data_IF_725860861237
#
_entry.id   IF_725860861237
#
_cell.length_a   1.000
_cell.length_b   1.000
_cell.length_c   1.000
_cell.angle_alpha   90.00
_cell.angle_beta   90.00
_cell.angle_gamma   90.00
#
_symmetry.space_group_name_H-M   'P 1'
#
loop_
_entity.id
_entity.type
_entity.pdbx_description
1 polymer ?
#
# COMPACT_ATOMS: atom_id res chain seq x y z
N UNK A 1 -11.60 -14.87 -1.10
CA UNK A 1 -12.63 -14.20 -0.24
C UNK A 1 -12.48 -14.81 1.05
N UNK A 2 -11.84 -15.94 1.75
CA UNK A 2 -12.28 -16.29 3.04
C UNK A 2 -11.70 -15.12 3.72
N UNK A 3 -10.43 -14.69 3.45
CA UNK A 3 -9.43 -13.75 4.62
C UNK A 3 -10.27 -12.51 4.65
N UNK A 4 -10.69 -12.23 3.33
CA UNK A 4 -11.29 -10.75 3.16
C UNK A 4 -12.56 -10.81 1.92
N UNK A 5 -13.73 -10.93 2.55
CA UNK A 5 -14.61 -10.84 1.65
C UNK A 5 -15.09 -9.96 1.12
N UNK A 6 -14.87 -8.55 1.69
CA UNK A 6 -15.30 -7.44 1.20
C UNK A 6 -14.12 -7.08 -0.38
N UNK A 7 -12.75 -7.64 -0.31
CA UNK A 7 -12.00 -6.91 -1.36
C UNK A 7 -12.62 -7.59 -2.74
N UNK A 8 -12.29 -6.58 -3.70
CA UNK A 8 -13.13 -6.72 -5.11
C UNK A 8 -12.22 -7.04 -5.80
N UNK A 9 -12.61 -8.32 -6.86
CA UNK A 9 -11.20 -8.98 -7.94
C UNK A 9 -11.25 -8.97 -9.15
N UNK A 10 -10.71 -8.43 -9.82
CA UNK A 10 -10.87 -8.36 -10.88
C UNK A 10 -9.63 -9.26 -11.66
N UNK A 11 -10.00 -10.09 -12.57
CA UNK A 11 -8.99 -10.87 -13.31
C UNK A 11 -8.75 -10.73 -14.79
N UNK A 12 -7.50 -10.73 -15.02
CA UNK A 12 -7.04 -10.42 -16.30
C UNK A 12 -6.53 -11.35 -16.79
N UNK A 13 -6.59 -11.84 -17.92
CA UNK A 13 -6.30 -12.73 -18.80
C UNK A 13 -5.76 -12.86 -20.59
N UNK A 14 -4.57 -12.93 -20.71
CA UNK A 14 -3.80 -13.07 -22.07
C UNK A 14 -4.94 -13.61 -23.12
N UNK A 15 -5.69 -14.84 -22.87
CA UNK A 15 -6.61 -15.35 -23.34
C UNK A 15 -7.32 -15.86 -22.45
N UNK A 16 -8.80 -15.28 -23.22
CA UNK A 16 -10.20 -16.04 -22.79
C UNK A 16 -10.86 -17.06 -23.58
N UNK A 17 -11.41 -17.99 -22.88
CA UNK A 17 -12.29 -18.84 -23.53
C UNK A 17 -13.46 -18.37 -23.21
N UNK A 18 -14.63 -18.78 -23.85
CA UNK A 18 -15.97 -18.82 -23.16
C UNK A 18 -16.12 -19.23 -21.94
N UNK A 19 -15.66 -20.31 -21.96
CA UNK A 19 -16.19 -20.68 -20.05
C UNK A 19 -15.35 -20.50 -19.48
N UNK A 20 -14.03 -19.70 -19.16
CA UNK A 20 -13.45 -19.26 -18.24
C UNK A 20 -13.94 -17.78 -18.55
N UNK A 21 -14.54 -17.12 -18.82
CA UNK A 21 -15.29 -15.94 -18.97
C UNK A 21 -16.39 -16.38 -18.14
N UNK A 22 -17.28 -17.44 -18.60
CA UNK A 22 -18.42 -18.07 -17.81
C UNK A 22 -18.21 -18.20 -16.39
N UNK A 23 -16.91 -18.91 -15.77
CA UNK A 23 -16.66 -19.32 -15.03
C UNK A 23 -16.57 -18.20 -13.78
N UNK A 24 -15.48 -17.26 -14.42
CA UNK A 24 -15.01 -15.96 -13.85
C UNK A 24 -16.48 -15.27 -13.77
N UNK A 25 -17.32 -14.48 -14.29
CA UNK A 25 -18.03 -13.75 -14.44
C UNK A 25 -18.99 -14.41 -12.68
N UNK A 26 -19.03 -15.47 -12.79
CA UNK A 26 -20.12 -15.90 -11.12
C UNK A 26 -19.29 -15.99 -9.99
N UNK A 27 -17.78 -15.26 -10.14
CA UNK A 27 -16.90 -15.34 -9.05
C UNK A 27 -16.00 -14.21 -8.92
N UNK A 28 -15.90 -13.57 -10.22
CA UNK A 28 -15.35 -12.26 -10.04
C UNK A 28 -15.73 -10.91 -9.45
N UNK A 29 -15.85 -9.90 -9.49
CA UNK A 29 -15.73 -8.31 -9.38
C UNK A 29 -15.78 -7.88 -10.68
N UNK A 30 -14.82 -8.40 -11.83
CA UNK A 30 -14.55 -7.99 -12.68
C UNK A 30 -13.77 -8.98 -13.74
N UNK A 31 -14.14 -9.40 -15.12
CA UNK A 31 -13.70 -9.84 -16.03
C UNK A 31 -12.56 -8.86 -17.40
N UNK A 32 -11.44 -9.12 -16.99
CA UNK A 32 -11.12 -8.23 -18.79
C UNK A 32 -10.14 -9.60 -19.53
N UNK A 33 -9.96 -9.15 -21.04
CA UNK A 33 -9.07 -10.00 -21.23
C UNK A 33 -8.19 -9.42 -22.35
N UNK A 34 -6.81 -9.44 -22.99
CA UNK A 34 -6.40 -8.84 -23.92
C UNK A 34 -6.21 -9.08 -25.08
N UNK A 35 -6.79 -7.99 -26.32
CA UNK A 35 -6.36 -6.65 -25.74
C UNK A 35 -7.37 -6.74 -25.22
N UNK A 36 -7.25 -5.13 -24.25
CA UNK A 36 -8.28 -4.29 -23.67
C UNK A 36 -8.46 -2.81 -24.19
N UNK A 37 -9.52 -2.19 -23.90
CA UNK A 37 -9.62 -0.27 -23.92
C UNK A 37 -9.87 -0.09 -22.85
N UNK A 38 -9.19 1.27 -22.65
CA UNK A 38 -9.31 2.16 -21.27
C UNK A 38 -10.61 1.86 -20.64
N UNK A 39 -11.56 1.82 -21.92
CA UNK A 39 -13.15 2.40 -21.88
C UNK A 39 -13.84 0.67 -20.69
N UNK A 40 -12.71 -0.62 -21.32
CA UNK A 40 -13.75 -1.69 -20.51
C UNK A 40 -12.74 -1.43 -19.05
N UNK A 41 -11.57 -1.46 -18.87
CA UNK A 41 -11.26 -1.20 -17.39
C UNK A 41 -12.48 -0.45 -17.18
N UNK A 42 -12.72 1.23 -17.31
CA UNK A 42 -13.54 2.13 -16.47
C UNK A 42 -15.00 1.46 -16.37
N UNK A 43 -15.35 0.45 -17.24
CA UNK A 43 -16.81 0.03 -16.94
C UNK A 43 -17.04 -1.34 -15.98
N UNK A 44 -15.83 -1.99 -15.61
CA UNK A 44 -15.07 -2.73 -14.74
C UNK A 44 -15.36 -2.37 -13.49
N UNK A 45 -14.12 -1.32 -13.04
CA UNK A 45 -14.11 -0.69 -11.77
C UNK A 45 -15.34 0.13 -11.71
N UNK A 46 -16.14 0.53 -12.50
CA UNK A 46 -17.16 1.64 -12.37
C UNK A 46 -18.08 0.48 -11.79
N UNK A 47 -18.28 -0.79 -12.10
CA UNK A 47 -19.49 -2.27 -11.61
C UNK A 47 -18.69 -2.41 -10.22
N UNK A 48 -17.52 -3.08 -10.07
CA UNK A 48 -16.72 -3.03 -8.80
C UNK A 48 -17.36 -2.48 -7.76
N UNK A 49 -17.20 -1.05 -8.23
CA UNK A 49 -17.54 0.23 -7.32
C UNK A 49 -18.92 0.06 -6.70
N UNK A 50 -19.54 -0.24 -7.91
CA UNK A 50 -21.93 -0.06 -7.16
C UNK A 50 -21.44 -0.70 -6.62
N UNK A 51 -20.92 -2.22 -6.42
CA UNK A 51 -21.60 -3.38 -5.22
C UNK A 51 -20.64 -3.41 -4.33
N UNK A 52 -20.45 -2.04 -3.92
CA UNK A 52 -19.73 -1.73 -2.36
C UNK A 52 -20.80 -1.39 -1.55
N UNK A 53 -21.80 -2.26 -1.36
CA UNK A 53 -22.76 -2.18 0.01
C UNK A 53 -22.12 -1.85 1.30
N UNK A 54 -21.46 -0.39 1.84
CA UNK A 54 -21.31 0.22 2.39
C UNK A 54 -21.22 -0.57 4.09
N UNK A 55 -20.58 -1.19 4.36
CA UNK A 55 -20.81 -1.72 6.41
C UNK A 55 -19.80 -0.89 6.65
N UNK A 56 -20.22 0.52 7.00
CA UNK A 56 -19.49 1.40 8.15
C UNK A 56 -17.87 1.46 7.96
N UNK A 57 -17.00 1.05 7.40
CA UNK A 57 -15.80 1.13 7.46
C UNK A 57 -15.62 2.37 6.17
N UNK A 58 -14.94 3.16 6.80
CA UNK A 58 -14.44 4.72 5.16
C UNK A 58 -13.38 3.77 4.48
N UNK A 59 -13.59 4.34 2.85
CA UNK A 59 -12.25 3.84 2.10
C UNK A 59 -11.78 4.96 2.60
N UNK A 60 -10.36 4.87 2.31
CA UNK A 60 -9.64 6.09 2.21
C UNK A 60 -9.45 7.39 0.88
N UNK A 61 -10.53 8.29 1.37
CA UNK A 61 -10.42 9.51 0.29
C UNK A 61 -8.91 9.64 -0.40
N UNK A 62 -9.07 9.95 -1.47
CA UNK A 62 -8.20 10.46 -2.19
C UNK A 62 -8.03 11.73 -1.37
N UNK A 63 -6.99 12.46 -0.49
CA UNK A 63 -7.38 13.69 0.08
C UNK A 63 -7.21 14.69 -1.46
N UNK A 64 -8.29 15.35 -1.53
CA UNK A 64 -7.80 16.46 -2.64
C UNK A 64 -6.90 17.43 -2.55
N UNK A 65 -5.62 17.09 -2.94
CA UNK A 65 -4.14 17.67 -2.79
C UNK A 65 -4.18 18.81 -3.39
N UNK A 66 -4.81 19.77 -4.27
CA UNK A 66 -5.15 20.55 -5.01
C UNK A 66 -5.82 21.92 -3.36
N UNK A 67 -6.88 21.54 -3.20
CA UNK A 67 -7.87 22.64 -2.23
C UNK A 67 -6.78 23.19 -1.14
N UNK A 68 -5.74 22.54 -0.49
CA UNK A 68 -4.83 23.45 0.44
C UNK A 68 -3.46 23.04 0.59
N UNK A 69 -3.22 23.05 -0.94
CA UNK A 69 -1.56 23.02 -1.04
C UNK A 69 -0.49 24.32 -0.41
N UNK A 70 -1.35 25.31 -1.03
CA UNK A 70 -0.80 27.14 -0.26
C UNK A 70 -1.07 27.15 1.28
N UNK A 71 -1.98 26.41 1.89
CA UNK A 71 -2.53 27.04 2.99
C UNK A 71 -1.33 25.94 4.01
N UNK A 72 -1.05 24.64 3.73
CA UNK A 72 0.11 23.67 3.94
C UNK A 72 1.32 23.89 3.49
N UNK A 73 1.55 24.43 2.54
CA UNK A 73 2.96 24.61 2.13
C UNK A 73 3.31 26.06 3.03
N UNK A 74 2.70 26.99 3.78
CA UNK A 74 3.11 27.87 4.41
C UNK A 74 3.34 27.58 5.44
N UNK A 75 2.71 26.75 6.55
CA UNK A 75 2.85 25.97 7.46
C UNK A 75 3.73 25.33 7.99
N UNK A 76 4.58 24.74 6.62
CA UNK A 76 5.55 23.66 6.28
C UNK A 76 6.78 24.56 6.43
N UNK A 77 6.71 25.96 5.52
CA UNK A 77 7.85 27.09 5.66
C UNK A 77 7.83 26.98 6.92
N UNK A 78 7.09 27.65 7.66
CA UNK A 78 6.82 28.28 9.00
C UNK A 78 7.87 27.44 9.68
N UNK A 79 7.22 26.03 9.74
CA UNK A 79 8.52 24.95 10.12
C UNK A 79 9.63 24.69 10.12
N UNK A 80 9.82 24.75 9.21
CA UNK A 80 11.36 25.01 8.25
C UNK A 80 12.13 26.15 8.96
N UNK A 81 12.09 26.96 9.19
CA UNK A 81 12.32 28.28 9.35
C UNK A 81 12.53 27.85 11.15
N UNK A 82 11.56 27.56 11.86
CA UNK A 82 11.58 27.78 13.57
C UNK A 82 12.14 26.35 13.63
N UNK A 83 12.71 25.44 12.73
CA UNK A 83 13.32 24.55 13.03
C UNK A 83 14.71 24.52 12.94
N UNK A 84 15.41 25.83 12.17
CA UNK A 84 16.31 25.26 11.07
C UNK A 84 16.76 24.00 10.18
N UNK A 85 15.36 23.46 10.04
CA UNK A 85 15.48 22.31 9.33
C UNK A 85 16.06 22.18 7.82
N UNK A 86 16.75 21.27 7.33
CA UNK A 86 17.04 21.10 6.19
C UNK A 86 15.98 20.86 4.91
N UNK A 87 15.06 20.07 5.54
CA UNK A 87 13.94 19.98 4.65
C UNK A 87 12.97 19.59 5.47
N UNK A 88 11.14 19.92 5.11
CA UNK A 88 9.98 18.96 5.86
C UNK A 88 9.31 19.01 4.85
N UNK A 89 9.29 17.71 4.70
CA UNK A 89 7.88 16.85 4.19
C UNK A 89 6.68 16.39 4.99
N UNK A 90 6.06 16.56 4.05
CA UNK A 90 4.12 15.96 4.40
C UNK A 90 4.12 14.68 3.38
N UNK A 91 4.01 13.83 4.03
CA UNK A 91 3.70 12.74 3.44
C UNK A 91 2.35 11.52 4.13
N UNK A 92 1.57 11.19 2.95
CA UNK A 92 0.59 10.11 3.11
C UNK A 92 0.47 9.23 4.27
N UNK A 93 0.16 8.18 4.27
CA UNK A 93 -0.14 6.82 4.66
C UNK A 93 0.25 6.15 4.56
N UNK A 94 0.59 6.25 3.08
CA UNK A 94 0.63 4.82 1.94
C UNK A 94 2.47 5.46 1.30
N UNK A 95 2.78 6.68 2.12
CA UNK A 95 4.22 6.77 1.50
C UNK A 95 4.35 7.87 0.16
N UNK A 96 3.31 8.10 -0.12
CA UNK A 96 3.71 9.57 -1.22
C UNK A 96 3.69 10.82 -0.63
N UNK A 97 4.31 11.25 -1.02
CA UNK A 97 5.06 13.25 -0.72
C UNK A 97 3.76 13.82 -1.01
N UNK A 98 2.83 13.88 0.40
CA UNK A 98 2.16 15.17 0.48
C UNK A 98 2.97 16.75 -0.39
N UNK A 99 3.79 17.16 0.30
CA UNK A 99 4.70 18.49 -0.19
C UNK A 99 6.12 18.79 0.58
N UNK A 100 6.86 19.24 0.17
CA UNK A 100 8.01 19.20 0.81
C UNK A 100 8.39 20.44 0.49
N UNK A 101 8.92 21.35 1.80
CA UNK A 101 9.70 22.47 1.54
C UNK A 101 11.30 22.04 2.19
N UNK A 102 12.24 23.60 1.48
CA UNK A 102 13.29 23.21 2.45
C UNK A 102 14.40 22.73 1.08
N UNK A 103 15.32 21.96 1.34
CA UNK A 103 16.72 21.93 0.63
C UNK A 103 16.91 20.32 0.92
N UNK A 104 16.08 19.69 -0.25
CA UNK A 104 16.16 18.61 -0.85
C UNK A 104 17.22 17.80 -1.86
N UNK A 105 18.07 19.29 -1.95
CA UNK A 105 18.85 18.60 -3.03
C UNK A 105 20.01 17.29 -2.73
N UNK A 106 20.28 16.23 -3.20
CA UNK A 106 20.96 15.39 -2.69
C UNK A 106 19.92 14.29 -1.90
N UNK A 107 19.16 14.68 -1.50
CA UNK A 107 18.19 13.68 -0.95
C UNK A 107 17.21 13.10 -2.09
N UNK A 108 17.09 11.70 -1.70
CA UNK A 108 15.95 11.10 -2.58
C UNK A 108 14.61 11.23 -1.54
N UNK A 109 13.76 12.16 -1.53
CA UNK A 109 12.63 12.52 -0.55
C UNK A 109 11.25 11.15 -1.00
N UNK A 110 11.51 10.82 -2.41
CA UNK A 110 10.28 9.93 -2.53
C UNK A 110 10.75 8.48 -1.55
N UNK A 111 12.16 7.89 -1.80
CA UNK A 111 12.51 6.92 -0.90
C UNK A 111 12.52 6.85 0.44
N UNK A 112 12.58 8.15 1.02
CA UNK A 112 12.91 8.64 1.96
C UNK A 112 11.14 8.95 2.80
N UNK A 113 10.52 9.03 1.98
CA UNK A 113 8.73 9.31 2.48
C UNK A 113 8.42 7.86 2.16
N UNK A 114 8.55 6.77 1.59
CA UNK A 114 8.42 5.55 1.89
C UNK A 114 8.51 4.69 3.00
N UNK A 115 9.83 5.08 2.99
CA UNK A 115 10.28 4.18 4.49
C UNK A 115 9.69 4.86 5.44
N UNK A 116 9.70 6.29 5.58
CA UNK A 116 8.84 6.73 7.25
C UNK A 116 7.96 6.37 7.10
N UNK A 117 6.92 6.17 6.42
CA UNK A 117 5.54 5.70 6.84
C UNK A 117 5.41 4.29 6.71
N UNK A 118 6.46 3.45 5.97
CA UNK A 118 6.49 1.94 6.31
C UNK A 118 7.00 1.76 7.79
N UNK A 119 8.04 2.62 7.98
CA UNK A 119 8.57 2.31 9.74
C UNK A 119 7.35 2.82 10.94
N UNK A 120 6.50 3.84 10.80
CA UNK A 120 5.55 4.18 11.09
C UNK A 120 4.49 3.05 11.23
N UNK A 121 4.09 2.77 10.28
CA UNK A 121 2.93 1.86 10.03
C UNK A 121 3.67 0.31 10.98
N UNK A 122 5.01 -0.10 10.89
CA UNK A 122 5.37 -1.43 11.62
C UNK A 122 5.47 -0.70 13.31
N UNK A 123 5.67 0.96 13.41
CA UNK A 123 5.85 1.30 15.15
C UNK A 123 4.15 0.78 15.79
N UNK A 124 3.12 1.26 14.67
CA UNK A 124 2.01 0.88 15.67
C UNK A 124 1.57 -0.72 15.60
N UNK A 125 2.12 -1.66 15.20
CA UNK A 125 2.16 -2.68 15.11
C UNK A 125 2.97 -3.29 16.61
N UNK A 126 4.45 -2.63 16.82
CA UNK A 126 5.01 -2.60 18.09
C UNK A 126 4.42 -1.99 19.21
N UNK A 127 3.47 -0.68 18.90
CA UNK A 127 2.46 -0.37 19.62
C UNK A 127 1.34 -1.58 20.86
N UNK A 128 1.06 -1.72 19.35
CA UNK A 128 -0.24 -3.29 19.63
C UNK A 128 0.83 -4.51 20.80
N UNK A 129 1.92 -4.61 20.51
CA UNK A 129 2.17 -5.93 20.80
C UNK A 129 3.05 -5.49 22.72
N UNK A 130 3.09 -3.78 22.87
CA UNK A 130 3.37 -3.42 23.88
C UNK A 130 2.72 -2.89 24.64
N UNK A 131 1.57 -2.68 24.64
CA UNK A 131 0.51 -1.88 25.68
C UNK A 131 -0.78 -3.06 25.07
N UNK A 132 -2.06 -2.41 26.16
CA UNK A 132 -3.45 -2.44 26.11
C UNK A 132 -4.19 -1.72 24.72
N UNK A 133 -5.17 -1.55 23.21
CA UNK A 133 -5.38 -1.07 22.76
C UNK A 133 -5.18 0.32 22.43
N UNK A 134 -5.17 0.83 23.77
CA UNK A 134 -4.83 2.36 23.74
C UNK A 134 -3.59 3.12 23.42
N UNK A 135 -2.55 2.44 23.59
CA UNK A 135 -0.90 2.65 23.72
C UNK A 135 -0.64 2.79 22.15
N UNK A 136 -0.22 3.93 21.40
CA UNK A 136 -0.05 4.55 20.16
C UNK A 136 1.05 4.96 20.01
N UNK A 137 2.12 4.80 19.12
CA UNK A 137 3.14 5.97 18.91
C UNK A 137 2.57 7.11 18.12
N UNK A 138 2.49 8.06 18.28
CA UNK A 138 2.54 9.52 18.09
C UNK A 138 3.64 9.91 17.08
N UNK A 139 4.86 9.51 17.56
CA UNK A 139 6.37 9.84 16.38
C UNK A 139 7.14 8.78 16.50
N UNK A 140 8.17 9.07 15.72
CA UNK A 140 9.29 8.32 15.52
C UNK A 140 10.92 9.44 15.39
N UNK A 141 11.68 9.10 16.23
CA UNK A 141 12.65 9.96 16.43
C UNK A 141 13.86 8.67 15.64
N UNK A 142 14.78 9.10 14.34
CA UNK A 142 16.07 8.34 14.28
C UNK A 142 17.55 9.81 14.45
N UNK A 143 17.90 8.73 15.34
CA UNK A 143 19.49 10.02 14.89
C UNK A 143 20.50 9.25 14.47
N UNK A 144 21.35 10.56 13.69
CA UNK A 144 22.23 10.08 12.89
C UNK A 144 23.39 11.16 12.77
N UNK A 145 24.67 10.62 12.45
CA UNK A 145 26.00 11.79 12.29
C UNK A 145 25.73 12.69 11.62
N UNK A 146 24.84 12.83 10.09
CA UNK A 146 24.93 14.26 9.56
C UNK A 146 23.54 14.46 9.84
N UNK A 147 22.58 13.57 9.84
CA UNK A 147 20.81 13.76 9.88
C UNK A 147 20.57 13.20 10.87
N UNK A 148 19.59 13.37 11.23
CA UNK A 148 18.31 13.14 12.37
C UNK A 148 17.18 13.46 11.54
N UNK A 149 15.77 12.44 12.00
CA UNK A 149 14.86 12.72 11.09
C UNK A 149 13.65 12.45 12.43
N UNK A 150 12.62 13.09 12.47
CA UNK A 150 11.40 13.39 13.61
C UNK A 150 10.32 13.28 12.87
N UNK A 151 9.92 12.50 12.62
CA UNK A 151 8.63 12.05 11.88
C UNK A 151 7.48 12.37 12.95
N UNK A 152 6.49 12.48 12.77
CA UNK A 152 4.89 12.96 13.33
C UNK A 152 3.52 12.37 12.90
N UNK A 153 2.88 11.96 13.36
CA UNK A 153 1.46 11.46 13.29
C UNK A 153 0.02 12.70 13.08
N UNK A 154 -0.41 12.96 12.14
CA UNK A 154 -1.31 13.63 12.13
C UNK A 154 -2.92 12.94 11.47
N UNK A 155 -3.60 12.65 12.40
CA UNK A 155 -5.01 12.41 11.64
C UNK A 155 -5.04 11.08 11.67
N UNK A 156 -3.91 10.20 11.55
CA UNK A 156 -3.30 8.51 11.02
C UNK A 156 -3.49 8.87 9.21
N UNK A 157 -3.35 9.77 8.90
CA UNK A 157 -3.96 10.43 7.56
C UNK A 157 -2.37 10.53 6.44
N UNK A 158 -2.07 11.41 7.94
CA UNK A 158 -0.59 11.89 7.26
C UNK A 158 0.53 11.91 8.24
N UNK A 159 1.75 12.11 7.59
CA UNK A 159 2.96 12.04 7.87
C UNK A 159 3.83 13.47 8.14
N UNK A 160 4.03 13.96 8.87
CA UNK A 160 5.17 15.42 8.93
C UNK A 160 6.62 14.84 9.67
N UNK A 161 7.56 14.47 8.30
CA UNK A 161 8.68 14.44 8.43
C UNK A 161 9.80 15.63 8.68
N UNK A 162 10.41 15.72 9.41
CA UNK A 162 11.59 16.69 9.78
C UNK A 162 12.98 16.00 9.70
N UNK A 163 13.55 16.46 8.71
CA UNK A 163 14.77 16.01 8.67
C UNK A 163 15.79 17.37 8.75
N UNK A 164 16.70 17.09 9.51
CA UNK A 164 17.70 17.81 10.35
C UNK A 164 19.19 17.76 10.34
N UNK A 165 20.21 18.92 10.78
CA UNK A 165 21.41 18.29 10.96
C UNK A 165 21.82 18.12 12.65
N UNK A 166 22.48 18.00 12.90
CA UNK A 166 23.03 17.45 14.29
C UNK A 166 23.13 19.00 15.16
N UNK A 167 23.29 20.10 14.82
CA UNK A 167 23.25 21.38 15.27
C UNK A 167 21.86 21.93 15.23
N UNK A 168 20.57 21.52 15.21
CA UNK A 168 19.10 22.17 15.72
C UNK A 168 18.94 21.23 16.89
N UNK A 169 18.31 21.67 17.71
CA UNK A 169 18.01 21.07 19.12
C UNK A 169 16.63 20.24 18.65
N UNK A 170 16.73 19.07 19.63
CA UNK A 170 15.71 18.10 19.19
C UNK A 170 14.57 18.25 19.74
N UNK A 171 14.63 19.01 20.87
CA UNK A 171 13.22 19.92 21.54
C UNK A 171 12.82 20.69 20.96
N UNK A 172 13.39 21.60 20.08
CA UNK A 172 12.77 22.98 19.15
C UNK A 172 12.48 22.09 18.21
N UNK A 173 12.72 21.13 17.03
CA UNK A 173 11.88 20.53 16.57
C UNK A 173 11.02 19.86 16.67
N UNK A 174 10.79 18.91 18.16
CA UNK A 174 9.57 18.37 18.21
C UNK A 174 8.28 19.31 18.79
N UNK A 175 8.66 20.61 19.60
CA UNK A 175 7.74 21.67 19.89
C UNK A 175 7.05 21.71 18.58
N UNK A 176 7.77 22.63 17.23
CA UNK A 176 7.48 23.13 16.37
C UNK A 176 6.51 21.71 15.61
N UNK A 177 6.98 21.03 15.30
CA UNK A 177 6.41 19.65 14.55
C UNK A 177 5.08 19.25 14.85
N UNK A 178 4.95 19.50 16.33
CA UNK A 178 3.64 19.37 17.21
C UNK A 178 2.57 20.30 16.57
N UNK A 179 3.25 21.72 17.20
CA UNK A 179 2.17 22.52 16.64
C UNK A 179 1.94 22.55 15.64
N UNK A 180 2.82 22.44 14.30
CA UNK A 180 2.87 22.40 12.78
C UNK A 180 1.53 21.49 12.85
N UNK A 181 1.70 20.24 13.06
CA UNK A 181 0.80 19.08 12.49
C UNK A 181 -0.76 19.40 13.85
N UNK A 182 -0.73 19.64 14.64
CA UNK A 182 -1.82 20.15 15.54
C UNK A 182 -2.96 21.23 14.20
N UNK A 183 -1.75 22.41 13.79
CA UNK A 183 -2.38 23.12 12.68
C UNK A 183 -2.64 22.54 11.31
N UNK A 184 -1.59 21.97 10.84
CA UNK A 184 -2.59 20.81 9.78
C UNK A 184 -4.01 19.88 10.02
N UNK A 185 -3.85 19.23 11.27
CA UNK A 185 -4.43 18.84 11.68
C UNK A 185 -6.26 19.91 11.38
N UNK A 186 -6.06 20.21 12.03
CA UNK A 186 -7.47 21.45 11.88
C UNK A 186 -7.69 21.40 10.29
N UNK A 187 -6.40 22.07 9.94
CA UNK A 187 -7.24 22.23 8.61
C UNK A 187 -7.66 21.08 7.67
N UNK A 188 -6.92 19.89 7.42
CA UNK A 188 -7.36 18.37 7.53
C UNK A 188 -9.07 18.15 7.87
N UNK A 189 -9.43 18.79 8.87
CA UNK A 189 -10.54 18.15 9.94
C UNK A 189 -11.72 18.93 9.46
N UNK A 190 -11.48 19.95 9.20
CA UNK A 190 -12.81 20.56 8.63
C UNK A 190 -14.04 20.11 7.35
N UNK A 191 -13.40 18.85 6.80
CA UNK A 191 -14.32 17.69 6.77
C UNK A 191 -14.99 17.12 7.48
N UNK A 192 -16.28 17.15 7.49
CA UNK A 192 -16.81 15.90 8.00
C UNK A 192 -16.95 15.12 6.58
N UNK A 193 -16.51 13.93 6.56
CA UNK A 193 -16.39 12.63 5.82
C UNK A 193 -18.23 12.38 5.85
N UNK A 194 -18.83 12.94 4.84
CA UNK A 194 -20.07 13.08 3.99
C UNK A 194 -19.66 12.39 2.58
N UNK A 195 -19.34 11.08 2.89
CA UNK A 195 -20.00 10.29 1.37
C UNK A 195 -21.01 10.77 0.85
N UNK A 196 -21.01 11.82 0.31
CA UNK A 196 -21.59 12.19 -0.92
C UNK A 196 -21.79 11.25 -2.28
N UNK A 197 -21.79 9.83 -2.31
CA UNK A 197 -21.65 9.02 -3.15
C UNK A 197 -22.40 8.80 -4.18
N UNK A 198 -23.30 9.87 -4.90
CA UNK A 198 -23.93 10.40 -5.86
C UNK A 198 -23.00 11.07 -6.72
N UNK A 199 -22.46 12.19 -6.51
CA UNK A 199 -21.92 12.91 -7.12
C UNK A 199 -20.82 13.02 -8.18
N UNK A 200 -21.16 12.75 -9.28
CA UNK A 200 -20.77 12.37 -10.59
C UNK A 200 -18.71 12.90 -10.81
N UNK A 201 -18.30 13.53 -9.80
CA UNK A 201 -17.36 14.16 -9.30
C UNK A 201 -15.85 12.73 -9.21
N UNK A 202 -16.33 11.50 -8.35
CA UNK A 202 -15.14 10.40 -8.54
C UNK A 202 -14.91 9.93 -9.78
N UNK A 203 -16.14 9.94 -10.38
CA UNK A 203 -15.87 8.59 -11.94
C UNK A 203 -14.87 9.98 -12.23
N UNK A 204 -14.96 11.64 -12.78
CA UNK A 204 -14.15 12.27 -13.74
C UNK A 204 -12.83 12.56 -12.71
N UNK A 205 -12.64 12.07 -11.62
CA UNK A 205 -11.11 12.40 -10.89
C UNK A 205 -10.78 10.83 -10.76
N UNK A 206 -11.20 10.18 -11.44
CA UNK A 206 -10.42 8.56 -11.38
C UNK A 206 -9.91 8.61 -12.95
N UNK A 207 -11.44 9.05 -13.84
CA UNK A 207 -10.79 9.95 -15.67
C UNK A 207 -9.62 10.41 -15.18
N UNK A 208 -9.34 11.53 -15.07
CA UNK A 208 -8.31 12.03 -15.14
C UNK A 208 -7.21 11.68 -15.06
N UNK A 209 -7.21 10.56 -13.41
CA UNK A 209 -5.78 10.24 -13.17
C UNK A 209 -5.44 8.72 -14.12
N UNK A 210 -6.66 8.02 -14.38
CA UNK A 210 -6.25 7.18 -15.59
C UNK A 210 -5.78 7.74 -17.06
N UNK A 211 -6.64 8.74 -17.95
CA UNK A 211 -5.73 9.35 -18.76
C UNK A 211 -4.24 10.15 -18.73
N UNK A 212 -3.74 10.72 -17.28
CA UNK A 212 -2.56 11.10 -16.88
C UNK A 212 -1.55 9.91 -17.41
N UNK A 213 -2.11 8.60 -16.41
CA UNK A 213 -1.11 7.24 -17.10
C UNK A 213 -1.00 6.78 -17.82
N UNK A 214 -2.05 6.81 -18.84
CA UNK A 214 -1.90 6.32 -20.26
C UNK A 214 -1.89 7.20 -21.52
N UNK A 215 -1.56 8.78 -21.25
CA UNK A 215 -0.87 9.67 -22.42
C UNK A 215 -0.21 9.52 -22.89
N UNK A 216 0.23 8.00 -22.73
CA UNK A 216 1.81 7.83 -23.82
C UNK A 216 1.55 6.52 -24.47
N UNK A 217 0.10 6.71 -24.70
CA UNK A 217 -0.27 4.38 -25.54
C UNK A 217 -0.88 5.09 -26.18
N UNK A 218 -0.57 5.43 -27.54
CA UNK A 218 -1.16 6.14 -28.91
C UNK A 218 -2.37 5.25 -28.88
N UNK A 219 -3.95 5.44 -28.34
CA UNK A 219 -4.87 4.91 -29.05
C UNK A 219 -5.13 4.71 -30.60
N UNK A 220 -4.39 4.27 -31.34
CA UNK A 220 -4.35 3.55 -32.63
C UNK A 220 -4.70 2.44 -32.22
N UNK A 221 -6.03 1.76 -32.84
CA UNK A 221 -6.69 -0.05 -32.36
C UNK A 221 -6.06 -0.94 -33.70
N UNK A 222 -5.02 -0.69 -33.98
CA UNK A 222 -3.70 -1.26 -34.64
C UNK A 222 -2.76 -1.80 -34.80
N UNK A 223 -1.77 -0.98 -33.90
CA UNK A 223 -0.40 -1.22 -34.02
C UNK A 223 0.41 -1.52 -32.66
N UNK A 224 -0.55 -1.86 -31.69
CA UNK A 224 0.51 -2.83 -31.01
C UNK A 224 -0.39 -4.24 -30.18
N UNK A 225 0.37 -5.27 -29.78
CA UNK A 225 -0.37 -6.71 -29.57
C UNK A 225 -0.97 -7.57 -30.51
N UNK A 226 -0.53 -7.79 -31.57
CA UNK A 226 -0.68 -9.14 -32.11
C UNK A 226 0.20 -9.96 -31.81
N UNK A 227 0.00 -10.69 -30.64
CA UNK A 227 0.83 -12.00 -30.65
C UNK A 227 -0.25 -13.37 -31.05
N UNK A 228 0.46 -13.60 -32.33
CA UNK A 228 0.06 -15.08 -33.20
C UNK A 228 0.46 -16.12 -31.89
N UNK A 229 -0.63 -17.29 -31.77
CA UNK A 229 -0.60 -18.19 -30.97
C UNK A 229 0.54 -18.95 -31.63
N UNK A 230 1.42 -19.80 -30.78
CA UNK A 230 2.01 -21.28 -31.26
C UNK A 230 1.05 -21.98 -31.60
N UNK A 231 1.24 -22.42 -32.93
CA UNK A 231 0.44 -23.35 -33.32
C UNK A 231 0.93 -24.83 -32.43
N UNK A 232 0.23 -25.07 -32.22
CA UNK A 232 0.45 -26.61 -31.13
C UNK A 232 -0.53 -27.21 -31.78
N UNK A 233 0.13 -28.43 -33.05
CA UNK A 233 -0.08 -29.65 -33.34
C UNK A 233 -1.14 -30.62 -32.90
N UNK A 234 -2.12 -30.14 -32.72
CA UNK A 234 -3.04 -31.34 -31.97
C UNK A 234 -3.40 -32.60 -32.63
N UNK A 235 -2.41 -33.29 -32.87
CA UNK A 235 -2.97 -34.77 -32.99
C UNK A 235 -3.77 -35.89 -32.29
N UNK A 236 -4.94 -35.64 -32.52
CA UNK A 236 -6.13 -36.40 -31.60
C UNK A 236 -5.35 -37.82 -30.91
N UNK A 237 -4.98 -38.16 -30.07
CA UNK A 237 -4.76 -38.96 -28.89
C UNK A 237 -6.35 -39.27 -28.65
N UNK A 238 -6.16 -40.43 -28.30
CA UNK A 238 -7.20 -41.34 -27.66
C UNK A 238 -7.23 -41.43 -26.36
N UNK A 239 -8.13 -40.35 -25.94
CA UNK A 239 -8.83 -40.48 -24.37
C UNK A 239 -9.07 -42.53 -23.94
N UNK A 240 -8.40 -43.04 -22.91
CA UNK A 240 -8.07 -43.80 -22.42
C UNK A 240 -9.01 -43.69 -21.19
N UNK A 241 -9.88 -44.58 -20.83
CA UNK A 241 -10.87 -43.93 -19.21
C UNK A 241 -9.54 -43.82 -17.92
N UNK A 242 -9.45 -42.82 -17.26
CA UNK A 242 -9.12 -42.75 -15.89
C UNK A 242 -9.22 -43.89 -15.38
N UNK A 243 -7.89 -44.77 -14.54
CA UNK A 243 -7.98 -45.73 -13.68
C UNK A 243 -8.19 -44.73 -12.57
N UNK A 244 -9.08 -45.44 -11.42
CA UNK A 244 -9.38 -45.01 -9.98
C UNK A 244 -7.99 -44.75 -9.07
N UNK A 245 -7.52 -43.34 -9.11
CA UNK A 245 -6.67 -43.09 -8.47
C UNK A 245 -6.62 -43.27 -6.95
N UNK A 246 -5.85 -44.46 -5.88
CA UNK A 246 -5.13 -44.52 -5.14
C UNK A 246 -4.61 -43.12 -4.50
N UNK A 247 -5.72 -42.67 -3.12
CA UNK A 247 -5.46 -41.35 -2.17
C UNK A 247 -4.14 -42.05 -1.64
N UNK A 248 -3.10 -41.42 -1.97
CA UNK A 248 -1.54 -41.53 -0.64
C UNK A 248 -1.78 -40.75 0.16
N UNK A 249 -1.82 -41.23 1.30
CA UNK A 249 -1.62 -40.39 2.84
C UNK A 249 -0.15 -40.27 2.70
N UNK A 250 0.33 -38.99 3.02
CA UNK A 250 1.56 -38.60 3.50
C UNK A 250 2.22 -39.74 4.59
N UNK A 251 3.01 -40.35 3.79
CA UNK A 251 3.98 -41.38 5.07
C UNK A 251 5.07 -40.38 5.00
N UNK A 252 5.62 -39.72 5.99
CA UNK A 252 6.78 -39.71 6.79
C UNK A 252 6.49 -39.26 8.19
N UNK A 253 6.74 -40.63 9.07
CA UNK A 253 6.40 -40.48 10.55
C UNK A 253 7.21 -39.06 10.94
N UNK A 254 6.78 -38.46 12.12
CA UNK A 254 7.42 -37.41 12.58
C UNK A 254 8.58 -37.26 13.12
N UNK A 255 10.18 -36.87 12.96
CA UNK A 255 11.18 -37.06 13.65
C UNK A 255 11.28 -36.93 14.98
N UNK A 256 11.74 -37.48 16.18
CA UNK A 256 11.56 -37.01 17.66
C UNK A 256 12.46 -35.73 17.27
N UNK A 257 12.67 -35.48 18.42
CA UNK A 257 13.77 -34.20 18.61
C UNK A 257 15.42 -34.51 18.76
N UNK A 258 15.48 -35.48 19.74
CA UNK A 258 16.54 -36.76 20.01
C UNK A 258 17.30 -36.83 18.62
N UNK A 259 15.73 -37.96 17.50
CA UNK A 259 16.51 -37.72 16.67
C UNK A 259 17.02 -36.90 15.42
N UNK A 260 16.58 -35.77 15.31
CA UNK A 260 17.18 -34.40 14.42
C UNK A 260 18.14 -34.22 15.23
N UNK A 261 18.30 -34.00 16.66
CA UNK A 261 19.79 -33.85 17.26
C UNK A 261 20.89 -35.04 16.42
N UNK A 262 20.54 -36.08 16.54
CA UNK A 262 21.15 -37.24 16.34
C UNK A 262 22.03 -37.22 14.61
N UNK A 263 20.90 -36.74 14.21
CA UNK A 263 20.80 -36.27 12.52
C UNK A 263 21.40 -35.14 11.87
N UNK A 264 21.91 -34.37 13.32
CA UNK A 264 22.91 -32.99 12.47
C UNK A 264 21.70 -31.80 11.72
N UNK A 265 20.28 -31.80 12.56
CA UNK A 265 19.67 -31.74 11.85
C UNK A 265 19.38 -29.84 12.49
N UNK A 266 19.83 -30.50 13.80
CA UNK A 266 19.54 -28.97 14.92
C UNK A 266 20.92 -28.32 15.32
N UNK A 267 21.19 -27.60 15.14
CA UNK A 267 22.18 -26.58 15.72
C UNK A 267 22.90 -26.94 17.38
N UNK A 268 24.09 -27.17 17.53
CA UNK A 268 24.04 -27.63 19.24
C UNK A 268 23.71 -26.59 19.81
N UNK A 269 23.91 -24.87 19.89
CA UNK A 269 23.82 -24.00 20.38
C UNK A 269 22.28 -23.63 21.16
N UNK A 270 21.43 -24.77 20.71
CA UNK A 270 19.83 -25.00 21.38
C UNK A 270 19.94 -25.58 22.22
N UNK A 271 20.73 -26.55 22.84
CA UNK A 271 20.76 -27.16 24.19
C UNK A 271 20.83 -26.82 25.16
N UNK A 272 21.52 -25.47 25.10
CA UNK A 272 22.52 -25.06 26.48
C UNK A 272 21.15 -23.96 26.90
N UNK A 273 20.34 -24.03 26.92
CA UNK A 273 18.85 -22.97 27.00
C UNK A 273 17.75 -23.84 27.81
N UNK A 274 17.66 -25.03 27.76
CA UNK A 274 16.81 -25.61 28.33
C UNK A 274 17.48 -26.06 30.40
N UNK A 275 18.84 -25.72 30.30
CA UNK A 275 19.52 -26.30 32.56
C UNK A 275 19.05 -25.04 32.82
N UNK A 276 18.35 -23.78 32.58
CA UNK A 276 18.27 -23.07 33.63
C UNK A 276 16.62 -22.37 33.28
N UNK A 277 15.48 -23.74 33.91
CA UNK A 277 14.27 -23.37 34.16
C UNK A 277 14.23 -24.09 35.58
#
# INVERSE_FOLDING_TARGET
RQLSPQTQVVMMTAYGSAELQSEAVDTLDGYINKPFSIKQIREIVEGALNHTTHDGQPVPQSIDRSTYADKSNDLLKKLQANTSAQCVLLIDASGYMVSAVGTTVGLDTTTISALVAANFTASIELANLLGSRDSIFKSSFFEGIDYNVYAYDINRQLLLAVIFGPTAKPGVVWYYTKQTASDLAQLYEEQPVQLNLKDANLGSAFELELDNMFDGIDNDPQDNFVASPPEVDLKPEKVTPAAPVKKTEPQSKPMTFEQAVAAGLVPQNILQREQVR
#
